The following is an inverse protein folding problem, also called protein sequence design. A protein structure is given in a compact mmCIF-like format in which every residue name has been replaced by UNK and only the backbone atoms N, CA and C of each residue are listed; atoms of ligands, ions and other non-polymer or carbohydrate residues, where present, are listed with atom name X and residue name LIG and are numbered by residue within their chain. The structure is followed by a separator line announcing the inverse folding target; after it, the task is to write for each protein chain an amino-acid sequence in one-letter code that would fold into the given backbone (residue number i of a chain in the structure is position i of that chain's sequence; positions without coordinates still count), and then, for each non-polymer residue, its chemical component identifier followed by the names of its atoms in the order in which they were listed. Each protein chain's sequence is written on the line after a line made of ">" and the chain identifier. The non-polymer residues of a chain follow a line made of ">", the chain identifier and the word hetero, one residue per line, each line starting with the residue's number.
data_IF_760604314813
#
_entry.id   IF_760604314813
#
_cell.length_a   1.000
_cell.length_b   1.000
_cell.length_c   1.000
_cell.angle_alpha   90.00
_cell.angle_beta   90.00
_cell.angle_gamma   90.00
#
_symmetry.space_group_name_H-M   'P 1'
#
loop_
_entity.id
_entity.type
_entity.pdbx_description
1 polymer ?
#
# COMPACT_ATOMS: atom_id res chain seq x y z
N UNK A 1 18.21 13.03 30.98
CA UNK A 1 16.62 13.42 30.45
C UNK A 1 16.86 13.19 28.92
N UNK A 2 16.74 12.47 28.50
CA UNK A 2 16.96 12.31 26.76
C UNK A 2 16.30 12.22 25.95
N UNK A 3 16.16 13.48 24.96
CA UNK A 3 15.42 13.84 23.34
C UNK A 3 14.79 12.77 23.10
N UNK A 4 13.04 12.68 23.38
CA UNK A 4 12.66 11.27 22.25
C UNK A 4 11.66 12.21 21.53
N UNK A 5 11.81 13.56 20.79
CA UNK A 5 11.10 14.08 19.57
C UNK A 5 11.96 13.99 18.64
N UNK A 6 13.56 13.50 18.63
CA UNK A 6 14.11 13.24 17.56
C UNK A 6 13.31 12.29 16.43
N UNK A 7 12.39 11.19 16.85
CA UNK A 7 12.52 10.07 16.24
C UNK A 7 10.79 10.08 15.26
N UNK A 8 10.08 10.97 15.48
CA UNK A 8 8.83 11.48 14.98
C UNK A 8 8.72 12.24 13.46
N UNK A 9 9.83 13.26 13.63
CA UNK A 9 10.28 13.92 12.39
C UNK A 9 10.92 13.30 11.25
N UNK A 10 11.50 11.82 11.58
CA UNK A 10 12.44 10.88 10.69
C UNK A 10 11.65 10.60 9.82
N UNK A 11 9.80 10.08 10.31
CA UNK A 11 8.83 9.47 9.63
C UNK A 11 8.69 10.00 8.36
N UNK A 12 8.17 11.36 8.76
CA UNK A 12 7.99 12.54 7.89
C UNK A 12 8.66 13.46 6.47
N UNK A 13 9.93 12.91 6.87
CA UNK A 13 11.46 13.31 5.61
C UNK A 13 11.90 12.18 5.05
N UNK A 14 10.80 11.13 4.99
CA UNK A 14 11.55 9.76 3.92
C UNK A 14 10.96 9.95 2.61
N UNK A 15 12.32 10.48 1.89
CA UNK A 15 12.00 10.76 -0.14
C UNK A 15 10.94 10.61 -0.32
N UNK A 16 9.98 11.12 -0.20
CA UNK A 16 8.56 11.23 -0.61
C UNK A 16 8.89 12.15 -1.89
N UNK A 17 9.74 12.85 -1.89
CA UNK A 17 9.97 13.70 -3.16
C UNK A 17 10.25 12.51 -4.85
N UNK A 18 11.03 11.70 -4.18
CA UNK A 18 10.96 11.05 -5.56
C UNK A 18 10.27 10.22 -6.05
N UNK A 19 9.13 9.79 -4.89
CA UNK A 19 7.59 9.16 -5.18
C UNK A 19 6.65 10.62 -6.09
N UNK A 20 6.88 11.33 -5.60
CA UNK A 20 6.28 12.47 -6.30
C UNK A 20 6.40 13.10 -7.34
N UNK A 21 8.20 13.15 -7.76
CA UNK A 21 8.61 13.51 -9.06
C UNK A 21 8.23 12.44 -9.98
N UNK A 22 8.19 11.69 -9.69
CA UNK A 22 7.75 10.55 -10.32
C UNK A 22 6.22 10.48 -11.01
N UNK A 23 5.57 10.40 -9.51
CA UNK A 23 3.58 11.15 -10.00
C UNK A 23 3.87 12.18 -11.09
N UNK A 24 4.02 13.20 -10.72
CA UNK A 24 4.37 14.69 -11.75
C UNK A 24 4.38 13.96 -13.10
N UNK A 25 6.11 13.24 -13.52
CA UNK A 25 6.10 12.66 -14.43
C UNK A 25 5.28 11.72 -15.19
N UNK A 26 4.31 11.35 -14.72
CA UNK A 26 3.01 10.56 -15.08
C UNK A 26 2.30 11.58 -15.91
N UNK A 27 2.19 12.99 -15.16
CA UNK A 27 1.45 13.67 -16.15
C UNK A 27 0.18 14.12 -16.28
N UNK A 28 -0.69 12.98 -14.98
CA UNK A 28 -1.74 13.31 -14.68
C UNK A 28 -2.62 14.66 -14.20
N UNK A 29 -1.41 15.55 -13.81
CA UNK A 29 -1.54 16.49 -12.57
C UNK A 29 -2.26 17.69 -13.37
N UNK A 30 -1.94 17.48 -15.33
CA UNK A 30 -2.77 18.41 -15.91
C UNK A 30 -3.94 18.21 -16.46
N UNK A 31 -4.26 17.10 -16.26
CA UNK A 31 -6.30 16.63 -16.76
C UNK A 31 -6.85 17.02 -15.95
N UNK A 32 -7.86 16.91 -16.02
CA UNK A 32 -9.10 16.29 -14.74
C UNK A 32 -9.35 15.35 -14.75
N UNK A 33 -10.23 14.90 -13.45
CA UNK A 33 -10.31 13.51 -13.45
C UNK A 33 -10.99 13.11 -13.98
N UNK A 34 -12.59 13.31 -14.47
CA UNK A 34 -13.44 13.51 -14.87
C UNK A 34 -13.17 13.02 -17.03
N UNK A 35 -11.89 13.94 -17.04
CA UNK A 35 -11.39 13.83 -18.82
C UNK A 35 -10.74 12.41 -18.66
N UNK A 36 -9.68 12.30 -17.55
CA UNK A 36 -9.11 10.50 -17.69
C UNK A 36 -10.35 9.47 -17.15
N UNK A 37 -11.55 9.74 -16.49
CA UNK A 37 -12.54 8.65 -16.84
C UNK A 37 -12.86 8.51 -17.89
N UNK A 38 -13.01 9.43 -18.66
CA UNK A 38 -13.98 9.46 -19.76
C UNK A 38 -13.37 9.11 -21.11
N UNK A 39 -11.89 9.45 -21.42
CA UNK A 39 -11.25 9.14 -22.30
C UNK A 39 -10.89 7.41 -22.09
N UNK A 40 -9.93 6.99 -21.08
CA UNK A 40 -9.76 5.65 -21.11
C UNK A 40 -11.12 4.47 -20.82
N UNK A 41 -12.37 4.85 -20.42
CA UNK A 41 -13.44 4.18 -20.85
C UNK A 41 -13.67 3.66 -21.95
N UNK A 42 -13.98 5.14 -22.85
CA UNK A 42 -14.03 5.29 -24.59
C UNK A 42 -13.30 4.53 -25.00
N UNK A 43 -12.08 4.13 -25.03
CA UNK A 43 -11.12 3.32 -25.61
C UNK A 43 -10.93 1.93 -25.25
N UNK A 44 -11.81 1.60 -23.94
CA UNK A 44 -12.17 0.64 -23.26
C UNK A 44 -12.78 -0.34 -23.92
N UNK A 45 -12.61 -1.99 -23.90
CA UNK A 45 -13.70 -2.70 -24.41
C UNK A 45 -13.73 -3.86 -23.30
N UNK A 46 -14.49 -3.55 -23.04
CA UNK A 46 -14.89 -5.09 -21.75
C UNK A 46 -14.07 -5.07 -20.31
N UNK A 47 -13.59 -3.26 -20.11
CA UNK A 47 -12.89 -2.97 -18.84
C UNK A 47 -11.12 -3.44 -19.33
N UNK A 48 -10.82 -3.92 -20.63
CA UNK A 48 -9.60 -3.85 -20.88
C UNK A 48 -9.38 -2.97 -22.12
N UNK A 49 -8.27 -2.51 -21.93
CA UNK A 49 -7.04 -1.88 -23.57
C UNK A 49 -5.95 -2.52 -23.92
N UNK A 50 -5.86 -2.89 -24.88
CA UNK A 50 -4.31 -3.24 -26.13
C UNK A 50 -3.40 -1.81 -25.67
N UNK A 51 -2.60 -2.35 -26.11
CA UNK A 51 -1.14 -1.20 -25.91
C UNK A 51 -1.60 -0.28 -27.44
N UNK A 52 -2.25 -0.27 -28.24
CA UNK A 52 -2.78 0.40 -29.18
C UNK A 52 -3.23 1.42 -28.59
N UNK A 53 -4.63 1.39 -28.24
CA UNK A 53 -5.90 2.04 -27.48
C UNK A 53 -5.65 2.62 -26.44
N UNK A 54 -4.40 2.12 -25.35
CA UNK A 54 -3.55 2.72 -24.24
C UNK A 54 -3.07 4.32 -24.90
N UNK A 55 -2.20 3.37 -25.64
CA UNK A 55 -1.75 5.00 -26.76
C UNK A 55 -2.56 6.22 -27.18
N UNK A 56 -3.96 5.54 -27.78
CA UNK A 56 -4.81 6.13 -28.29
C UNK A 56 -5.36 7.70 -27.07
N UNK A 57 -5.31 6.71 -26.39
CA UNK A 57 -6.16 7.40 -24.64
C UNK A 57 -5.23 8.48 -23.93
N UNK A 58 -3.87 7.85 -24.12
CA UNK A 58 -2.98 8.61 -23.54
C UNK A 58 -2.82 10.12 -24.68
N UNK A 59 -2.35 10.18 -25.94
CA UNK A 59 -2.81 11.46 -26.48
C UNK A 59 -3.86 11.82 -26.83
N UNK A 60 -4.93 11.53 -26.37
CA UNK A 60 -6.47 12.59 -26.20
C UNK A 60 -6.15 13.00 -24.78
N UNK A 61 -5.94 12.18 -24.11
CA UNK A 61 -5.46 13.07 -22.26
C UNK A 61 -5.08 13.92 -22.04
N UNK A 62 -4.07 13.96 -22.92
CA UNK A 62 -2.72 14.69 -23.14
C UNK A 62 -1.56 14.27 -22.14
N UNK A 63 -2.02 13.08 -21.74
CA UNK A 63 -0.69 12.35 -20.29
C UNK A 63 0.08 11.83 -21.28
N UNK A 64 1.31 12.06 -21.00
CA UNK A 64 2.26 11.24 -21.30
C UNK A 64 3.16 10.54 -20.44
N UNK A 65 2.08 9.17 -21.13
CA UNK A 65 2.61 7.84 -20.32
C UNK A 65 3.58 6.73 -21.34
N UNK A 66 3.92 7.85 -22.95
CA UNK A 66 4.55 6.40 -23.59
C UNK A 66 5.97 6.45 -22.62
N UNK A 67 6.61 7.58 -22.04
CA UNK A 67 7.92 7.66 -21.69
C UNK A 67 7.90 6.22 -20.29
N UNK A 68 6.50 5.83 -19.82
CA UNK A 68 6.57 4.90 -18.37
C UNK A 68 5.47 3.78 -18.72
N UNK A 69 5.79 3.20 -19.87
CA UNK A 69 5.34 2.18 -20.10
C UNK A 69 6.00 0.92 -19.49
N UNK A 70 6.84 1.27 -19.02
CA UNK A 70 6.96 -0.20 -18.41
C UNK A 70 6.44 -0.18 -16.74
N UNK A 71 6.26 1.19 -16.18
CA UNK A 71 5.61 1.61 -15.09
C UNK A 71 3.96 1.14 -15.37
N UNK A 72 3.04 1.17 -16.78
CA UNK A 72 2.17 0.61 -16.89
C UNK A 72 1.55 -1.02 -16.90
N UNK A 73 2.86 -1.59 -17.20
CA UNK A 73 2.94 -2.73 -17.53
C UNK A 73 2.85 -3.70 -16.10
N UNK A 74 2.65 -2.79 -14.89
CA UNK A 74 2.31 -3.26 -13.79
C UNK A 74 0.81 -3.61 -13.82
N UNK A 75 -0.25 -2.84 -14.55
CA UNK A 75 -1.49 -3.02 -14.90
C UNK A 75 -2.06 -3.58 -15.77
N UNK A 76 -0.97 -4.39 -16.24
CA UNK A 76 -1.66 -5.45 -17.43
C UNK A 76 -1.41 -6.95 -16.61
N UNK A 77 -2.32 -7.81 -17.32
CA UNK A 77 -2.56 -9.13 -17.50
C UNK A 77 -1.87 -10.14 -18.47
N UNK A 78 -0.63 -9.02 -18.91
CA UNK A 78 0.18 -9.80 -20.28
C UNK A 78 -0.31 -9.23 -21.23
N UNK A 79 -1.09 -9.40 -22.04
CA UNK A 79 -1.82 -9.15 -23.17
C UNK A 79 -2.09 -7.23 -23.27
N UNK A 80 -3.25 -7.33 -22.26
CA UNK A 80 -4.09 -6.04 -21.83
C UNK A 80 -3.92 -5.59 -20.68
N UNK A 81 -4.39 -4.36 -20.79
CA UNK A 81 -4.39 -3.27 -20.01
C UNK A 81 -5.48 -3.54 -18.78
N UNK A 82 -5.30 -3.87 -17.76
CA UNK A 82 -6.40 -3.27 -16.86
C UNK A 82 -7.44 -1.94 -16.60
N UNK A 83 -8.18 -1.68 -17.13
CA UNK A 83 -8.32 -0.15 -17.50
C UNK A 83 -8.84 0.52 -16.18
N UNK A 84 -9.94 -0.54 -15.34
CA UNK A 84 -10.05 0.35 -13.96
C UNK A 84 -8.88 0.61 -13.38
N UNK A 85 -8.05 -0.09 -13.32
CA UNK A 85 -6.79 -0.05 -12.28
C UNK A 85 -6.09 1.41 -12.97
N UNK A 86 -6.37 1.20 -14.05
CA UNK A 86 -5.30 2.86 -14.97
C UNK A 86 -6.57 3.91 -14.75
N UNK A 87 -7.81 3.93 -14.38
CA UNK A 87 -8.57 5.06 -14.03
C UNK A 87 -8.53 5.77 -12.76
N UNK A 88 -8.13 4.38 -11.74
CA UNK A 88 -7.78 4.37 -10.19
C UNK A 88 -6.62 5.34 -10.33
N UNK A 89 -5.45 4.69 -10.67
CA UNK A 89 -4.26 5.82 -10.84
C UNK A 89 -4.64 7.36 -11.04
N UNK A 90 -5.27 7.13 -12.49
CA UNK A 90 -5.97 8.84 -13.03
C UNK A 90 -6.78 9.30 -11.77
N UNK A 91 -7.80 9.29 -11.34
CA UNK A 91 -8.71 10.02 -10.45
C UNK A 91 -7.31 10.25 -9.25
N UNK A 92 -6.43 9.35 -8.60
CA UNK A 92 -5.97 9.58 -7.52
C UNK A 92 -4.60 11.39 -7.86
N UNK A 93 -4.08 11.18 -8.46
CA UNK A 93 -3.20 11.79 -9.38
C UNK A 93 -3.82 13.06 -10.20
N UNK A 94 -4.89 12.82 -11.07
CA UNK A 94 -5.24 14.00 -11.60
C UNK A 94 -5.69 15.23 -10.98
N UNK A 95 -6.23 16.68 -11.74
CA UNK A 95 -6.89 17.43 -10.68
C UNK A 95 -8.66 17.29 -10.63
N UNK A 96 -8.77 17.56 -9.61
CA UNK A 96 -10.71 17.11 -9.25
C UNK A 96 -10.79 17.78 -7.39
N UNK A 97 -12.02 17.82 -7.49
CA UNK A 97 -12.16 18.32 -6.03
C UNK A 97 -12.98 16.67 -5.52
N UNK A 98 -12.59 16.97 -4.19
CA UNK A 98 -12.83 15.43 -3.58
C UNK A 98 -14.69 14.68 -4.09
N UNK A 99 -15.08 15.66 -4.01
CA UNK A 99 -16.44 14.89 -4.44
C UNK A 99 -16.84 14.70 -5.59
N UNK A 100 -15.67 15.03 -6.84
CA UNK A 100 -15.52 14.68 -8.24
C UNK A 100 -15.23 13.26 -8.00
N UNK A 101 -13.56 13.30 -7.67
CA UNK A 101 -12.92 11.66 -7.21
C UNK A 101 -13.82 10.83 -7.19
N UNK A 102 -14.43 11.06 -5.69
CA UNK A 102 -15.92 10.08 -5.06
C UNK A 102 -16.91 9.27 -6.39
N UNK A 103 -17.30 10.49 -6.51
CA UNK A 103 -18.21 10.36 -7.53
C UNK A 103 -17.58 9.11 -8.43
N UNK A 104 -16.43 9.71 -9.52
CA UNK A 104 -16.01 8.74 -10.33
C UNK A 104 -15.21 7.95 -9.65
N UNK A 105 -14.51 7.62 -8.70
CA UNK A 105 -14.52 6.13 -8.19
C UNK A 105 -15.89 5.58 -8.08
N UNK A 106 -16.93 6.00 -7.46
CA UNK A 106 -18.02 5.64 -7.28
C UNK A 106 -18.28 4.51 -8.54
N UNK A 107 -18.35 5.25 -9.82
CA UNK A 107 -18.81 5.03 -11.06
C UNK A 107 -17.83 3.68 -11.84
N UNK A 108 -16.71 4.10 -11.36
CA UNK A 108 -15.83 3.20 -11.77
C UNK A 108 -15.73 1.65 -11.21
N UNK A 109 -16.14 1.90 -10.28
CA UNK A 109 -16.10 -0.04 -9.76
C UNK A 109 -17.38 0.23 -9.10
N UNK A 110 -18.79 0.78 -9.18
CA UNK A 110 -20.25 0.19 -9.55
C UNK A 110 -20.17 -0.69 -11.11
N UNK A 111 -21.11 -1.73 -11.26
CA UNK A 111 -21.33 -2.34 -12.30
C UNK A 111 -22.29 -1.35 -13.15
N UNK A 112 -22.49 -1.25 -14.49
CA UNK A 112 -23.13 0.01 -14.92
C UNK A 112 -24.61 -0.37 -14.80
N UNK A 113 -24.67 -1.70 -14.30
CA UNK A 113 -26.44 -2.65 -14.43
C UNK A 113 -27.13 -1.94 -12.63
N UNK A 114 -25.78 -1.78 -12.37
CA UNK A 114 -26.55 -1.27 -10.49
C UNK A 114 -25.87 -0.01 -9.89
N UNK A 115 -27.22 1.08 -9.17
CA UNK A 115 -26.05 2.16 -9.10
C UNK A 115 -25.92 1.69 -7.26
N UNK A 116 -25.29 0.88 -7.15
CA UNK A 116 -24.27 0.32 -5.75
C UNK A 116 -23.44 -0.16 -5.71
N UNK A 117 -22.87 0.01 -5.21
CA UNK A 117 -21.46 -1.05 -4.76
C UNK A 117 -21.56 -2.35 -4.25
N UNK A 118 -21.49 -3.41 -4.65
CA UNK A 118 -21.48 -4.71 -3.59
C UNK A 118 -20.38 -4.54 -2.77
N UNK A 119 -20.24 -5.29 -1.72
CA UNK A 119 -18.91 -5.88 -0.79
C UNK A 119 -17.59 -6.03 -1.90
N UNK A 120 -17.87 -7.06 -3.22
CA UNK A 120 -16.45 -7.09 -3.84
C UNK A 120 -16.44 -6.04 -5.02
N UNK A 121 -17.16 -5.07 -4.85
CA UNK A 121 -16.43 -3.64 -5.50
C UNK A 121 -15.31 -2.99 -4.99
N UNK A 122 -16.23 -3.25 -3.40
CA UNK A 122 -15.35 -2.26 -2.31
C UNK A 122 -14.10 -2.64 -2.38
N UNK A 123 -14.08 -4.12 -1.97
CA UNK A 123 -13.01 -4.96 -1.83
C UNK A 123 -11.86 -4.58 -3.00
N UNK A 124 -12.03 -4.61 -3.99
CA UNK A 124 -12.14 -4.42 -5.58
C UNK A 124 -11.00 -2.46 -5.58
N UNK A 125 -11.97 -1.91 -5.29
CA UNK A 125 -11.87 -0.14 -4.43
C UNK A 125 -10.45 0.10 -3.54
N UNK A 126 -10.52 -0.77 -2.81
CA UNK A 126 -9.72 -0.39 -2.01
C UNK A 126 -8.37 -1.12 -1.86
N UNK A 127 -8.68 -1.65 -2.29
CA UNK A 127 -7.14 -2.34 -3.22
C UNK A 127 -6.31 -2.13 -3.98
N UNK A 128 -6.88 -1.58 -4.58
CA UNK A 128 -6.33 -0.84 -6.15
C UNK A 128 -5.66 0.88 -5.42
N UNK A 129 -6.83 1.09 -4.54
CA UNK A 129 -6.19 2.25 -4.43
C UNK A 129 -4.77 2.33 -3.41
N UNK A 130 -4.60 1.29 -2.54
CA UNK A 130 -3.83 1.43 -1.56
C UNK A 130 -2.38 0.51 -2.02
N UNK A 131 -2.55 -0.44 -2.86
CA UNK A 131 -1.94 -0.74 -4.12
C UNK A 131 -1.21 0.06 -4.90
N UNK A 132 -1.57 0.97 -5.47
CA UNK A 132 -1.69 2.01 -6.24
C UNK A 132 -0.11 2.77 -5.50
N UNK A 133 -1.23 3.10 -4.44
CA UNK A 133 -0.15 3.77 -3.45
C UNK A 133 1.32 3.61 -2.84
N UNK A 134 0.76 2.48 -2.23
CA UNK A 134 1.65 1.68 -1.11
C UNK A 134 2.62 0.37 -2.15
N UNK A 135 2.26 0.38 -3.23
CA UNK A 135 3.24 -0.74 -3.86
C UNK A 135 3.71 -0.36 -5.34
N UNK A 136 3.12 -0.11 -6.23
CA UNK A 136 2.76 -0.16 -7.69
C UNK A 136 3.91 1.01 -7.73
N UNK A 137 3.56 2.34 -7.21
CA UNK A 137 4.54 3.61 -7.76
C UNK A 137 5.83 3.56 -6.69
N UNK A 138 5.84 2.80 -5.16
CA UNK A 138 7.11 2.91 -4.81
C UNK A 138 7.73 1.90 -5.19
N UNK A 139 7.49 0.64 -5.94
CA UNK A 139 8.37 -0.38 -6.14
C UNK A 139 9.09 0.21 -7.26
N UNK A 140 7.68 0.67 -7.86
CA UNK A 140 8.65 1.12 -9.95
C UNK A 140 10.06 2.50 -9.47
N UNK A 141 9.76 3.46 -8.23
CA UNK A 141 10.80 4.52 -7.94
C UNK A 141 11.63 3.61 -7.28
N UNK A 142 11.87 2.77 -6.40
CA UNK A 142 12.64 2.07 -5.96
C UNK A 142 13.62 1.21 -7.30
N UNK A 143 12.65 0.68 -8.40
CA UNK A 143 13.43 0.01 -9.13
C UNK A 143 14.27 0.94 -10.12
N UNK A 144 14.27 2.20 -10.51
CA UNK A 144 14.80 3.32 -11.14
C UNK A 144 15.83 3.68 -9.75
N UNK A 145 15.72 3.38 -8.38
CA UNK A 145 16.70 4.21 -7.80
C UNK A 145 17.36 3.13 -6.84
N UNK A 146 17.69 1.99 -7.75
CA UNK A 146 18.32 0.55 -6.48
C UNK A 146 19.23 0.81 -5.37
N UNK A 147 20.16 2.05 -5.75
CA UNK A 147 20.95 2.03 -4.78
C UNK A 147 20.51 2.77 -3.39
N UNK A 148 19.55 3.39 -3.14
CA UNK A 148 18.74 3.96 -2.36
C UNK A 148 18.46 3.05 -1.71
N UNK A 149 19.11 3.27 0.07
CA UNK A 149 19.07 2.45 0.99
C UNK A 149 18.02 3.35 1.80
N UNK A 150 17.27 4.37 2.22
CA UNK A 150 16.67 5.14 2.72
C UNK A 150 15.51 4.64 2.19
N UNK A 151 15.02 4.64 0.66
CA UNK A 151 14.52 4.69 -0.06
C UNK A 151 13.51 2.89 -0.09
N UNK A 152 14.41 1.89 -0.16
CA UNK A 152 14.61 1.06 -0.30
C UNK A 152 13.66 0.29 1.29
N UNK A 153 14.25 1.16 2.45
CA UNK A 153 13.73 0.80 3.92
C UNK A 153 12.52 1.10 3.76
N UNK A 154 11.94 2.47 3.14
CA UNK A 154 10.88 3.21 3.17
C UNK A 154 9.92 2.31 2.51
N UNK A 155 9.91 1.78 1.30
CA UNK A 155 9.22 0.74 0.53
C UNK A 155 9.25 -0.29 1.29
N UNK A 156 9.81 -0.98 1.89
CA UNK A 156 9.66 -2.21 2.35
C UNK A 156 8.57 -2.18 3.84
N UNK A 157 8.49 -0.40 4.33
CA UNK A 157 8.04 -0.63 5.56
C UNK A 157 6.88 -0.90 5.19
N UNK A 158 6.23 0.25 4.18
CA UNK A 158 4.47 0.49 3.86
C UNK A 158 4.38 -0.89 2.96
N UNK A 159 5.23 -1.63 2.68
CA UNK A 159 4.70 -2.79 1.90
C UNK A 159 3.83 -3.73 2.71
N UNK A 160 4.61 -4.02 3.80
CA UNK A 160 4.59 -4.85 5.15
C UNK A 160 2.95 -4.73 5.75
N UNK A 161 2.94 -3.45 5.67
CA UNK A 161 1.62 -2.90 6.10
C UNK A 161 0.50 -3.01 5.02
N UNK A 162 0.49 -3.23 3.83
CA UNK A 162 -0.02 -2.80 2.67
C UNK A 162 -1.46 -4.06 3.05
N UNK A 163 -1.31 -5.33 3.32
CA UNK A 163 -2.65 -6.08 3.63
C UNK A 163 -3.07 -5.68 4.50
N UNK A 164 -2.54 -5.51 5.65
CA UNK A 164 -3.79 -4.91 6.82
C UNK A 164 -4.20 -3.96 6.49
N UNK A 165 -3.62 -3.08 5.91
CA UNK A 165 -4.17 -1.55 5.69
C UNK A 165 -5.64 -1.89 4.77
N UNK A 166 -5.66 -3.15 4.14
CA UNK A 166 -6.40 -2.91 3.09
C UNK A 166 -7.71 -3.79 3.46
N UNK A 167 -7.40 -4.73 4.53
CA UNK A 167 -8.10 -5.46 5.31
C UNK A 167 -9.04 -4.46 6.20
N UNK A 168 -8.23 -3.57 7.17
CA UNK A 168 -8.57 -2.61 7.77
C UNK A 168 -9.80 -1.53 7.49
N UNK A 169 -9.44 -0.90 6.31
CA UNK A 169 -10.77 0.21 5.70
C UNK A 169 -11.53 -1.12 4.98
N UNK A 170 -11.38 -1.69 4.11
CA UNK A 170 -12.66 -2.95 4.02
C UNK A 170 -13.40 -3.29 4.90
N UNK A 171 -13.01 -3.52 6.32
CA UNK A 171 -13.64 -3.83 7.78
C UNK A 171 -14.41 -2.38 7.96
N UNK A 172 -13.62 -1.27 8.33
CA UNK A 172 -14.39 -0.06 8.62
C UNK A 172 -15.72 0.15 7.59
N UNK A 173 -15.25 0.09 6.58
CA UNK A 173 -16.38 0.63 5.02
C UNK A 173 -16.98 -0.57 5.33
N UNK A 174 -17.27 -1.58 4.89
CA UNK A 174 -18.04 -2.77 4.98
C UNK A 174 -19.12 -3.10 5.92
N UNK A 175 -19.08 -2.64 7.51
CA UNK A 175 -19.16 -3.06 8.89
C UNK A 175 -20.73 -3.80 8.70
N UNK A 176 -22.11 -3.36 8.19
CA UNK A 176 -22.85 -4.29 8.00
C UNK A 176 -23.92 -3.69 6.46
N UNK A 177 -22.95 -3.23 5.74
CA UNK A 177 -23.63 -3.02 4.16
C UNK A 177 -23.54 -3.64 3.62
N UNK A 178 -24.49 -4.90 2.72
CA UNK A 178 -24.47 -5.61 1.47
C UNK A 178 -24.38 -4.68 -0.10
N UNK A 179 -24.91 -3.06 0.16
CA UNK A 179 -25.03 -2.74 -1.03
C UNK A 179 -24.91 -0.88 -0.32
N UNK A 180 -24.07 -0.61 -0.78
CA UNK A 180 -23.57 1.00 -0.41
C UNK A 180 -24.15 1.69 -1.97
N UNK A 181 -24.83 2.79 -1.42
CA UNK A 181 -25.00 3.75 -2.42
C UNK A 181 -24.37 4.69 -2.69
N UNK A 182 -24.30 5.67 -4.09
CA UNK A 182 -23.35 7.32 -3.58
C UNK A 182 -23.55 7.49 -2.40
N UNK A 183 -24.81 8.12 -1.88
CA UNK A 183 -24.69 8.56 -1.11
C UNK A 183 -24.26 8.17 0.46
N UNK A 184 -24.28 6.67 0.37
CA UNK A 184 -23.67 6.56 1.53
C UNK A 184 -22.12 6.01 1.31
N UNK A 185 -21.89 5.81 0.24
CA UNK A 185 -20.29 5.62 -0.09
C UNK A 185 -19.54 7.07 0.22
N UNK A 186 -20.28 8.16 -0.16
CA UNK A 186 -19.77 9.61 0.34
C UNK A 186 -19.62 10.00 1.45
N UNK A 187 -20.51 9.95 2.43
CA UNK A 187 -21.06 10.13 3.97
C UNK A 187 -19.61 9.20 4.65
N UNK A 188 -19.94 7.92 3.84
CA UNK A 188 -18.86 7.10 4.70
C UNK A 188 -17.09 7.88 4.31
N UNK A 189 -16.92 7.74 3.49
CA UNK A 189 -15.34 8.95 2.56
C UNK A 189 -15.10 10.02 3.11
N UNK A 190 -15.63 10.52 4.04
CA UNK A 190 -16.25 11.99 5.06
C UNK A 190 -15.45 11.39 6.16
N UNK A 191 -15.26 10.16 6.56
CA UNK A 191 -14.45 10.15 7.83
C UNK A 191 -12.63 9.85 7.53
N UNK A 192 -12.55 10.62 8.76
CA UNK A 192 -10.82 11.24 8.84
C UNK A 192 -10.20 9.32 8.43
N UNK A 193 -10.45 9.11 8.78
CA UNK A 193 -9.70 7.25 8.65
C UNK A 193 -9.65 6.84 7.37
N UNK A 194 -10.41 7.25 6.35
CA UNK A 194 -10.66 6.75 5.20
C UNK A 194 -10.13 7.84 4.63
N UNK A 195 -10.25 9.12 4.49
CA UNK A 195 -9.97 10.31 3.25
C UNK A 195 -8.53 10.46 3.19
N UNK A 196 -7.85 9.72 3.91
CA UNK A 196 -5.86 9.64 3.22
C UNK A 196 -6.41 8.60 2.11
N UNK A 197 -7.07 7.97 1.73
CA UNK A 197 -6.86 7.19 0.29
C UNK A 197 -7.06 7.39 -0.96
N UNK A 198 -7.52 8.98 -0.69
CA UNK A 198 -7.77 9.22 -1.87
C UNK A 198 -6.69 10.26 -2.35
N UNK A 199 -5.58 9.94 -1.86
CA UNK A 199 -4.06 11.00 -2.27
C UNK A 199 -3.08 9.76 -2.24
N UNK A 200 -2.34 9.94 -2.92
CA UNK A 200 -1.39 8.62 -3.00
C UNK A 200 -0.37 9.07 -1.53
N UNK A 201 -0.08 10.59 -1.62
CA UNK A 201 0.94 10.73 -0.22
C UNK A 201 0.56 10.09 0.72
N UNK A 202 -0.75 10.46 1.14
CA UNK A 202 -1.34 10.68 2.76
C UNK A 202 -1.84 8.94 2.55
N UNK A 203 -1.80 8.07 1.79
CA UNK A 203 -1.80 6.98 1.99
C UNK A 203 -0.93 6.31 2.38
N UNK A 204 0.50 6.54 1.62
CA UNK A 204 1.50 6.08 2.40
C UNK A 204 2.30 6.95 3.04
N UNK A 205 1.93 7.66 3.65
CA UNK A 205 2.38 8.29 5.30
C UNK A 205 1.18 7.60 5.67
N UNK A 206 0.06 7.31 5.99
CA UNK A 206 -0.60 6.63 6.41
C UNK A 206 0.10 4.98 7.19
N UNK A 207 0.28 4.78 6.13
CA UNK A 207 1.16 3.26 5.52
C UNK A 207 2.10 3.26 6.62
N UNK A 208 3.18 3.91 6.49
CA UNK A 208 4.42 4.50 7.30
C UNK A 208 3.73 4.04 8.80
N UNK A 209 3.27 5.35 9.04
CA UNK A 209 2.54 5.45 10.44
C UNK A 209 2.21 3.94 11.11
N UNK A 210 1.12 3.06 10.28
CA UNK A 210 0.65 1.94 10.83
C UNK A 210 1.82 1.20 11.28
N UNK A 211 2.73 0.87 10.18
CA UNK A 211 4.30 0.21 10.90
C UNK A 211 4.65 0.84 11.80
N UNK A 212 5.18 1.65 12.27
CA UNK A 212 5.71 2.23 13.99
C UNK A 212 4.57 2.32 14.85
N UNK A 213 3.32 2.33 14.68
CA UNK A 213 2.51 1.55 15.89
C UNK A 213 2.06 0.16 15.51
N UNK A 214 2.25 -0.89 15.05
CA UNK A 214 1.90 -1.80 14.72
C UNK A 214 2.44 -2.85 14.46
N UNK A 215 3.55 -3.02 13.74
CA UNK A 215 4.24 -3.40 13.00
C UNK A 215 5.69 -3.93 14.15
N UNK A 216 6.29 -2.60 14.23
CA UNK A 216 7.76 -2.35 15.03
C UNK A 216 7.69 -2.75 16.43
N UNK A 217 6.44 -2.22 17.16
CA UNK A 217 6.59 -3.01 18.54
C UNK A 217 6.24 -4.52 18.22
N UNK A 218 5.19 -5.02 17.43
CA UNK A 218 5.36 -6.59 17.71
C UNK A 218 6.57 -7.51 17.26
N UNK A 219 7.21 -6.92 16.56
CA UNK A 219 8.92 -7.18 16.36
C UNK A 219 9.46 -7.01 16.94
N UNK A 220 9.82 -5.87 17.94
CA UNK A 220 10.40 -5.63 19.19
C UNK A 220 10.12 -6.76 20.15
N UNK A 221 8.73 -6.92 20.12
CA UNK A 221 8.55 -8.00 21.42
C UNK A 221 8.83 -9.14 20.93
N UNK A 222 8.63 -9.53 19.79
CA UNK A 222 9.41 -11.21 19.26
C UNK A 222 10.65 -11.03 19.05
N UNK A 223 11.27 -10.43 18.73
CA UNK A 223 13.04 -10.25 18.86
C UNK A 223 13.55 -10.86 20.51
N UNK A 224 12.88 -10.01 21.25
CA UNK A 224 13.06 -9.88 22.90
C UNK A 224 12.67 -11.11 23.59
N UNK A 225 11.21 -12.07 22.77
CA UNK A 225 11.05 -13.40 23.07
C UNK A 225 12.03 -14.41 22.94
N UNK A 226 12.68 -14.05 21.37
CA UNK A 226 13.48 -15.36 20.75
C UNK A 226 15.30 -15.22 21.66
N UNK A 227 15.37 -14.04 21.74
CA UNK A 227 16.42 -13.70 22.84
C UNK A 227 16.70 -14.39 23.98
N UNK A 228 15.65 -14.25 24.83
CA UNK A 228 15.27 -15.13 25.72
C UNK A 228 14.88 -16.33 26.22
N UNK A 229 14.74 -17.09 25.10
CA UNK A 229 14.28 -18.51 24.74
C UNK A 229 15.90 -18.98 24.22
N UNK A 230 16.88 -18.15 23.79
CA UNK A 230 18.07 -18.55 23.17
C UNK A 230 19.01 -18.66 24.41
N UNK A 231 18.62 -17.26 25.12
CA UNK A 231 19.27 -17.50 27.12
C UNK A 231 19.16 -18.52 27.44
N UNK A 232 17.63 -18.70 27.52
CA UNK A 232 17.25 -20.64 28.61
C UNK A 232 18.20 -20.93 28.44
N UNK A 233 17.82 -21.59 26.93
CA UNK A 233 18.32 -22.91 26.42
C UNK A 233 19.84 -22.97 26.68
N UNK A 234 20.81 -21.89 26.71
CA UNK A 234 22.34 -21.92 27.04
C UNK A 234 21.99 -22.37 28.44
N UNK A 235 21.40 -21.37 29.09
CA UNK A 235 21.83 -22.07 30.90
C UNK A 235 20.80 -23.25 31.43
N UNK A 236 19.90 -23.93 30.66
CA UNK A 236 19.81 -25.28 30.64
C UNK A 236 20.50 -26.36 30.44
N UNK A 237 21.46 -26.15 29.32
CA UNK A 237 22.55 -26.19 28.59
C UNK A 237 23.87 -26.50 29.75
N UNK A 238 24.31 -24.99 30.69
CA UNK A 238 25.16 -25.31 31.20
C UNK A 238 24.96 -26.10 32.72
N UNK A 239 23.74 -25.87 33.46
CA UNK A 239 23.04 -26.96 34.41
C UNK A 239 23.38 -28.19 34.07
N UNK A 240 23.04 -28.75 32.93
CA UNK A 240 23.30 -30.17 32.72
C UNK A 240 24.63 -30.83 32.42
N UNK A 241 25.75 -29.56 32.36
CA UNK A 241 27.29 -30.04 31.89
C UNK A 241 27.70 -29.78 33.83
N UNK A 242 27.28 -29.00 34.13
CA UNK A 242 27.56 -28.81 36.01
C UNK A 242 26.90 -30.54 36.71
N UNK A 243 25.94 -30.54 36.55
CA UNK A 243 25.33 -32.15 37.10
C UNK A 243 26.03 -32.88 36.88
N UNK A 244 26.53 -33.12 35.55
CA UNK A 244 27.21 -34.84 35.02
C UNK A 244 29.13 -34.29 35.92
N UNK A 245 29.55 -33.35 36.21
CA UNK A 245 30.80 -33.11 36.69
C UNK A 245 30.92 -33.65 38.30
N UNK A 246 29.84 -33.89 38.76
CA UNK A 246 29.87 -34.05 40.51
C UNK A 246 29.21 -35.48 40.29
N UNK A 247 29.30 -36.41 39.38
CA UNK A 247 28.65 -37.66 39.52
C UNK A 247 30.37 -38.29 39.51
N UNK A 248 31.27 -38.05 39.50
CA UNK A 248 32.56 -38.76 38.81
C UNK A 248 33.36 -38.54 40.65
N UNK A 249 33.31 -38.26 41.51
CA UNK A 249 33.65 -37.89 42.48
C UNK A 249 33.61 -38.67 44.04
N UNK A 250 33.06 -39.82 44.14
CA UNK A 250 32.75 -40.69 44.99
C UNK A 250 32.76 -42.07 44.12
N UNK A 251 34.20 -42.35 44.29
CA UNK A 251 34.33 -43.96 44.20
C UNK A 251 35.40 -44.39 45.22
N UNK A 252 35.15 -44.90 46.94
CA UNK A 252 36.07 -45.41 47.53
C UNK A 252 37.11 -45.36 48.25
N UNK A 253 37.17 -44.87 49.42
CA UNK A 253 38.11 -45.47 50.47
C UNK A 253 37.42 -46.75 51.12
N UNK A 254 37.57 -47.78 50.86
CA UNK A 254 37.58 -49.04 51.81
C UNK A 254 39.16 -49.31 51.75
N UNK A 255 39.49 -50.01 53.12
CA UNK A 255 40.47 -49.96 54.07
C UNK A 255 39.71 -51.47 54.50
#
# INVERSE_FOLDING_TARGET
>A
MGCSNSRSDLIERVDQNLLMDFENKLGFENTSAETIVKVFHNYSKDGLMTKSQLNDACNDSEVNLNLQMSFLDKFSDGNNFLVKKIICLGILLAKGEKAEKLNLLFETYSSRKFDFLSQSDIEEMFTDLIEISCIKIPNFVLSLNKQDASLRRYVSKIAVTTPGMITYHIYIFTENLDRITLENFQDKMENEKLLHLLNTKSARIYAAKMFMNMVKPAENIMKKNKSIKKMNKRTTSYKQSLSQKRKIGKTNSMI
#
